data_IF_315041233679
#
_entry.id   IF_315041233679
#
_cell.length_a   1.000
_cell.length_b   1.000
_cell.length_c   1.000
_cell.angle_alpha   90.00
_cell.angle_beta   90.00
_cell.angle_gamma   90.00
#
_symmetry.space_group_name_H-M   'P 1'
#
loop_
_entity.id
_entity.type
_entity.pdbx_description
1 polymer ?
#
# COMPACT_ATOMS: atom_id res chain seq x y z
N UNK A 1 10.42 3.89 -8.72
CA UNK A 1 11.11 4.85 -7.97
C UNK A 1 10.02 6.04 -8.38
N UNK A 2 9.80 6.75 -9.29
CA UNK A 2 9.27 7.78 -9.22
C UNK A 2 8.24 8.33 -8.61
N UNK A 3 7.39 7.34 -9.30
CA UNK A 3 5.47 7.18 -8.63
C UNK A 3 5.55 7.17 -7.00
N UNK A 4 6.40 6.87 -6.37
CA UNK A 4 6.60 6.64 -5.10
C UNK A 4 7.26 8.02 -4.34
N UNK A 5 8.06 8.97 -4.61
CA UNK A 5 8.37 10.25 -4.77
C UNK A 5 7.42 11.26 -4.99
N UNK A 6 6.11 11.00 -6.42
CA UNK A 6 5.56 11.94 -6.35
C UNK A 6 4.42 12.01 -5.31
N UNK A 7 4.18 10.99 -4.76
CA UNK A 7 2.58 11.08 -4.38
C UNK A 7 3.23 11.12 -2.88
N UNK A 8 4.48 11.69 -2.06
CA UNK A 8 5.19 12.07 -0.66
C UNK A 8 4.56 13.21 -0.89
N UNK A 9 3.06 13.83 0.30
CA UNK A 9 2.86 14.70 0.64
C UNK A 9 3.58 16.11 1.14
N UNK A 10 4.01 17.33 0.24
CA UNK A 10 4.42 18.33 0.40
C UNK A 10 4.00 19.67 1.38
N UNK A 11 2.68 19.69 1.78
CA UNK A 11 2.19 20.77 1.97
C UNK A 11 2.44 20.83 3.86
N UNK A 12 3.29 21.58 3.88
CA UNK A 12 3.65 21.66 5.12
C UNK A 12 3.08 22.90 5.82
N UNK A 13 2.72 22.84 6.83
CA UNK A 13 1.95 24.41 7.82
C UNK A 13 2.15 24.06 9.53
N UNK A 14 2.42 25.39 9.81
CA UNK A 14 1.95 25.44 11.19
C UNK A 14 0.39 25.22 11.77
N UNK A 15 0.47 24.48 12.71
CA UNK A 15 -0.95 24.56 13.27
C UNK A 15 -1.09 25.10 14.61
N UNK A 16 -1.76 26.56 14.37
CA UNK A 16 -2.13 27.34 15.76
C UNK A 16 -2.57 26.65 16.96
N UNK A 17 -3.81 25.49 16.74
CA UNK A 17 -4.61 24.94 18.13
C UNK A 17 -3.63 24.09 18.71
N UNK A 18 -2.74 22.81 17.85
CA UNK A 18 -1.41 22.12 18.58
C UNK A 18 -0.46 22.74 18.51
N UNK A 19 0.03 24.07 18.24
CA UNK A 19 1.36 24.62 18.27
C UNK A 19 2.19 24.15 17.80
N UNK A 20 2.07 23.23 16.84
CA UNK A 20 3.23 22.33 16.31
C UNK A 20 3.32 22.33 14.83
N UNK A 21 4.50 21.88 13.94
CA UNK A 21 4.42 21.60 12.81
C UNK A 21 3.79 20.23 12.06
N UNK A 22 3.03 20.80 11.04
CA UNK A 22 2.09 19.80 10.51
C UNK A 22 2.24 19.82 9.05
N UNK A 23 1.79 18.60 8.59
CA UNK A 23 1.81 18.13 7.35
C UNK A 23 0.64 18.02 6.63
N UNK A 24 -0.35 18.33 5.32
CA UNK A 24 -1.89 17.85 4.97
C UNK A 24 -1.24 16.86 3.95
N UNK A 25 -1.92 15.59 4.34
CA UNK A 25 -1.94 14.97 3.57
C UNK A 25 -2.99 14.89 2.64
N UNK A 26 -3.46 14.68 1.22
CA UNK A 26 -4.59 14.98 0.70
C UNK A 26 -4.79 13.62 -0.28
N UNK A 27 -6.11 12.73 -0.73
CA UNK A 27 -6.36 11.65 -1.76
C UNK A 27 -5.11 11.28 -2.21
N UNK A 28 -4.89 10.08 -2.55
CA UNK A 28 -3.29 9.46 -3.26
C UNK A 28 -2.18 9.65 -2.57
N UNK A 29 -2.39 10.32 -1.60
CA UNK A 29 -0.56 10.98 -0.65
C UNK A 29 -0.32 10.19 0.04
N UNK A 30 1.12 9.97 1.22
CA UNK A 30 1.24 9.41 1.72
C UNK A 30 2.16 10.45 2.89
N UNK A 31 2.88 10.30 3.90
CA UNK A 31 3.63 10.93 4.53
C UNK A 31 4.28 9.98 5.51
N UNK A 32 5.54 10.24 5.88
CA UNK A 32 6.45 9.25 6.84
C UNK A 32 7.45 9.57 7.49
N UNK A 33 7.60 9.84 8.44
CA UNK A 33 8.69 10.91 9.57
C UNK A 33 8.82 10.19 10.79
N UNK A 34 9.93 10.46 11.48
CA UNK A 34 10.25 10.41 12.64
C UNK A 34 10.57 11.85 13.50
N UNK A 35 10.35 12.80 12.79
CA UNK A 35 10.07 13.90 13.40
C UNK A 35 8.62 13.67 14.28
N UNK A 36 8.90 15.13 15.72
CA UNK A 36 7.49 15.69 15.97
C UNK A 36 6.78 16.12 15.44
N UNK A 37 6.21 16.01 14.78
CA UNK A 37 4.77 16.67 14.00
C UNK A 37 3.83 15.89 13.53
N UNK A 38 2.72 16.85 13.38
CA UNK A 38 1.31 16.13 13.34
C UNK A 38 0.81 15.90 11.91
N UNK A 39 0.55 14.99 11.33
CA UNK A 39 0.07 14.84 9.68
C UNK A 39 -1.79 14.69 9.72
N UNK A 40 -2.03 15.62 9.34
CA UNK A 40 -4.12 16.05 9.31
C UNK A 40 -4.42 15.67 7.65
N UNK A 41 -5.54 15.28 7.99
CA UNK A 41 -6.38 15.24 6.65
C UNK A 41 -7.81 14.68 6.59
N UNK A 42 -9.09 15.13 5.82
CA UNK A 42 -10.02 14.98 6.11
C UNK A 42 -10.61 13.79 4.92
N UNK A 43 -11.40 12.99 6.00
CA UNK A 43 -11.98 12.00 5.21
C UNK A 43 -13.46 11.68 4.95
N UNK A 44 -14.22 11.58 4.00
CA UNK A 44 -15.35 10.68 3.69
C UNK A 44 -15.67 9.63 3.49
N UNK A 45 -15.27 9.43 2.07
CA UNK A 45 -15.66 8.24 1.61
C UNK A 45 -14.25 7.18 1.88
N UNK A 46 -12.78 7.84 1.05
CA UNK A 46 -11.50 7.70 1.58
C UNK A 46 -11.01 6.97 2.70
N UNK A 47 -10.18 6.29 2.89
CA UNK A 47 -9.53 5.46 4.01
C UNK A 47 -8.04 6.04 4.38
N UNK A 48 -7.64 6.45 5.46
CA UNK A 48 -6.74 6.71 6.05
C UNK A 48 -5.82 5.39 7.17
N UNK A 49 -4.78 5.02 6.84
CA UNK A 49 -3.78 4.33 7.59
C UNK A 49 -2.61 4.68 8.31
N UNK A 50 -2.90 4.95 9.75
CA UNK A 50 -1.82 5.43 10.37
C UNK A 50 -1.27 4.00 10.44
N UNK A 51 0.09 4.29 10.47
CA UNK A 51 1.28 2.81 10.87
C UNK A 51 2.38 3.62 11.85
N UNK A 52 2.44 2.98 12.80
CA UNK A 52 3.95 3.37 13.42
C UNK A 52 4.32 2.34 14.23
N UNK A 53 6.10 2.58 14.32
CA UNK A 53 7.18 1.19 15.99
C UNK A 53 6.70 2.55 16.69
N UNK A 54 5.96 1.82 18.02
CA UNK A 54 6.35 2.46 19.29
C UNK A 54 8.02 2.66 19.83
N UNK A 55 8.53 1.90 19.38
CA UNK A 55 9.93 1.75 19.79
C UNK A 55 10.51 2.55 18.71
N UNK A 56 10.72 2.70 17.94
CA UNK A 56 11.58 3.75 17.13
C UNK A 56 10.88 5.49 16.69
N UNK A 57 9.42 5.33 16.88
CA UNK A 57 9.02 6.81 17.04
C UNK A 57 8.36 6.72 15.43
N UNK A 58 9.36 6.10 14.66
CA UNK A 58 9.29 6.10 13.00
C UNK A 58 7.16 5.78 13.20
N UNK A 59 6.75 7.01 11.75
CA UNK A 59 5.31 6.65 11.90
C UNK A 59 5.04 7.75 10.19
N UNK A 60 4.07 7.00 10.74
CA UNK A 60 3.00 7.46 8.67
C UNK A 60 1.75 7.40 8.78
N UNK A 61 1.21 8.68 7.61
CA UNK A 61 -0.01 7.94 7.18
C UNK A 61 -0.25 8.20 5.75
N UNK A 62 -1.08 7.50 5.49
CA UNK A 62 -1.63 7.05 3.94
C UNK A 62 -3.23 8.17 3.96
N UNK A 63 -3.45 8.42 2.47
CA UNK A 63 -4.92 8.67 2.53
C UNK A 63 -5.69 7.86 1.33
N UNK A 64 -6.06 6.47 1.00
CA UNK A 64 -6.33 6.24 -0.05
C UNK A 64 -7.66 6.32 -0.93
N UNK A 65 -8.10 6.31 -1.63
CA UNK A 65 -9.18 5.73 -2.40
C UNK A 65 -9.40 4.34 -3.74
N UNK A 66 -9.87 3.55 -3.28
CA UNK A 66 -10.21 2.43 -4.27
C UNK A 66 -10.62 3.08 -5.55
N UNK A 67 -10.47 3.11 -6.73
CA UNK A 67 -11.22 3.29 -7.72
C UNK A 67 -12.40 2.10 -8.10
N UNK A 68 -13.68 3.19 -8.83
CA UNK A 68 -14.67 2.15 -8.82
C UNK A 68 -14.06 1.06 -10.07
N UNK A 69 -14.60 -0.45 -9.20
CA UNK A 69 -13.88 -1.72 -10.20
C UNK A 69 -14.73 -1.79 -11.88
N UNK A 70 -14.40 -2.06 -12.84
CA UNK A 70 -14.95 -2.08 -13.53
C UNK A 70 -15.65 -3.56 -13.75
N UNK A 71 -16.69 -3.33 -14.34
CA UNK A 71 -18.03 -4.49 -14.54
C UNK A 71 -17.45 -6.10 -14.54
N UNK A 72 -15.99 -5.77 -15.43
CA UNK A 72 -15.39 -7.18 -15.92
C UNK A 72 -14.59 -7.14 -15.04
N UNK A 73 -14.29 -6.81 -14.25
CA UNK A 73 -12.91 -7.34 -13.17
C UNK A 73 -13.23 -6.38 -12.13
N UNK A 74 -14.02 -6.18 -11.51
CA UNK A 74 -14.33 -5.17 -10.44
C UNK A 74 -12.93 -5.29 -8.84
N UNK A 75 -12.89 -5.80 -8.52
CA UNK A 75 -11.90 -6.19 -7.57
C UNK A 75 -10.42 -6.39 -7.89
N UNK A 76 -9.73 -6.60 -9.19
CA UNK A 76 -8.25 -6.62 -8.92
C UNK A 76 -7.77 -5.65 -9.48
N UNK A 77 -8.34 -4.62 -9.81
CA UNK A 77 -7.68 -3.20 -10.17
C UNK A 77 -7.91 -2.42 -9.63
N UNK A 78 -8.82 -2.64 -7.83
CA UNK A 78 -9.05 -1.90 -7.23
C UNK A 78 -8.33 -2.06 -6.18
N UNK A 79 -7.68 -3.59 -6.10
CA UNK A 79 -7.15 -3.66 -5.11
C UNK A 79 -6.08 -3.43 -5.03
N UNK A 80 -5.27 -4.02 -6.16
CA UNK A 80 -4.07 -3.38 -6.33
C UNK A 80 -3.67 -1.84 -6.18
N UNK A 81 -4.88 -1.05 -6.29
CA UNK A 81 -4.58 0.62 -6.15
C UNK A 81 -4.22 0.54 -4.68
N UNK A 82 -5.30 -0.06 -3.80
CA UNK A 82 -4.99 0.03 -2.21
C UNK A 82 -3.90 -0.52 -1.86
N UNK A 83 -3.69 -2.28 -2.22
CA UNK A 83 -2.43 -2.65 -1.97
C UNK A 83 -1.01 -2.03 -2.54
N UNK A 84 -1.16 -1.48 -3.77
CA UNK A 84 0.38 -0.10 -3.23
C UNK A 84 0.11 0.93 -2.66
N UNK A 85 -0.91 1.46 -2.30
CA UNK A 85 -1.16 2.97 -1.39
C UNK A 85 -0.21 2.13 0.33
N UNK A 86 -0.78 1.32 0.66
CA UNK A 86 -0.47 0.60 1.83
C UNK A 86 1.19 -0.02 1.50
N UNK A 87 1.30 -0.61 0.75
CA UNK A 87 2.85 -1.07 0.61
C UNK A 87 3.83 0.02 -0.02
N UNK A 88 3.72 0.90 -0.15
CA UNK A 88 4.09 2.40 0.13
C UNK A 88 4.53 2.71 1.13
N UNK A 89 3.23 2.82 1.93
CA UNK A 89 3.72 3.51 3.54
C UNK A 89 4.32 2.35 4.02
N UNK A 90 4.29 1.08 4.36
CA UNK A 90 4.82 0.25 4.84
C UNK A 90 6.26 0.17 4.67
N UNK A 91 6.52 0.09 3.29
CA UNK A 91 8.25 -0.18 2.78
C UNK A 91 9.00 1.44 3.27
N UNK A 92 7.99 2.65 3.12
CA UNK A 92 8.81 4.22 3.64
C UNK A 92 8.77 3.96 5.09
N UNK A 93 8.08 3.11 5.83
CA UNK A 93 8.43 3.29 7.46
C UNK A 93 9.50 2.44 7.83
N UNK A 94 9.80 1.23 6.72
CA UNK A 94 10.59 0.40 7.37
C UNK A 94 12.15 0.98 6.42
N UNK A 95 12.47 1.55 5.05
CA UNK A 95 13.36 2.48 5.39
C UNK A 95 13.44 3.75 5.97
N UNK A 96 12.90 4.10 6.55
CA UNK A 96 13.22 5.04 7.86
C UNK A 96 13.25 4.58 9.55
N UNK A 97 13.40 3.33 9.27
CA UNK A 97 14.29 1.94 10.38
C UNK A 97 12.82 1.64 11.16
N UNK A 98 11.75 1.78 11.01
CA UNK A 98 10.79 0.53 12.00
C UNK A 98 10.99 -0.45 11.53
N UNK A 99 10.81 -1.08 12.64
CA UNK A 99 10.79 -2.61 12.44
C UNK A 99 9.17 -3.26 12.07
N UNK A 100 9.41 -4.43 11.17
CA UNK A 100 7.94 -4.76 10.49
C UNK A 100 7.03 -5.43 11.58
N UNK A 101 8.02 -6.09 12.46
CA UNK A 101 7.00 -7.23 13.51
C UNK A 101 6.44 -6.27 14.84
N UNK A 102 6.83 -4.71 14.60
CA UNK A 102 6.74 -3.72 15.96
C UNK A 102 5.26 -2.82 15.16
N UNK A 103 5.17 -2.78 14.16
CA UNK A 103 4.56 -1.66 13.42
C UNK A 103 2.83 -1.92 14.23
N UNK A 104 2.06 -0.86 14.49
CA UNK A 104 0.83 -0.92 15.41
C UNK A 104 -0.28 0.04 14.34
N UNK A 105 -0.81 -0.13 13.76
CA UNK A 105 -1.64 0.16 13.05
C UNK A 105 -3.10 0.83 13.20
N UNK A 106 -3.71 2.25 12.91
CA UNK A 106 -5.26 2.53 13.00
C UNK A 106 -5.67 3.17 12.17
N UNK A 107 -6.83 2.92 11.86
CA UNK A 107 -7.64 3.19 10.25
C UNK A 107 -8.71 4.21 11.00
N UNK A 108 -9.05 4.78 9.72
CA UNK A 108 -10.05 5.83 9.84
C UNK A 108 -10.46 6.26 8.45
N UNK A 109 -11.92 6.70 8.51
CA UNK A 109 -12.72 7.53 7.32
C UNK A 109 -13.79 6.17 6.98
N UNK A 110 -14.01 5.99 5.20
CA UNK A 110 -15.02 5.18 4.88
C UNK A 110 -16.26 5.47 5.42
N UNK A 111 -16.60 6.97 5.47
CA UNK A 111 -17.81 7.69 5.89
C UNK A 111 -18.68 7.97 4.69
N UNK A 112 -20.02 7.54 4.59
CA UNK A 112 -20.86 8.05 3.15
C UNK A 112 -21.78 9.07 3.15
N UNK A 113 -20.50 10.46 3.25
CA UNK A 113 -20.62 11.58 3.14
C UNK A 113 -21.87 12.23 1.86
N UNK A 114 -21.69 11.36 0.78
CA UNK A 114 -22.68 11.88 -0.22
C UNK A 114 -23.73 10.45 -0.72
N UNK A 115 -24.94 11.29 -0.81
CA UNK A 115 -26.28 10.13 -1.38
C UNK A 115 -25.74 9.43 -2.43
N UNK A 116 -24.88 9.94 -3.51
CA UNK A 116 -24.43 9.02 -4.39
C UNK A 116 -23.35 8.28 -4.16
N UNK A 117 -22.40 8.36 -3.45
CA UNK A 117 -21.26 7.68 -2.52
C UNK A 117 -22.43 6.43 -1.60
N UNK A 118 -23.14 6.74 -0.74
CA UNK A 118 -24.20 5.90 -0.32
C UNK A 118 -24.43 4.79 -1.06
N UNK A 119 -24.69 4.83 -2.49
CA UNK A 119 -25.34 4.31 -3.33
C UNK A 119 -24.35 3.09 -3.50
N UNK A 120 -23.21 3.58 -4.29
CA UNK A 120 -21.85 2.87 -4.39
C UNK A 120 -21.15 2.38 -3.76
N UNK A 121 -21.48 2.10 -2.33
CA UNK A 121 -21.00 1.54 -0.94
C UNK A 121 -19.21 1.59 -1.06
N UNK A 122 -18.82 3.08 -1.42
CA UNK A 122 -17.54 2.78 -1.89
C UNK A 122 -16.60 3.22 -0.23
N UNK A 123 -17.05 3.90 0.39
CA UNK A 123 -16.64 3.80 1.79
C UNK A 123 -16.52 2.17 2.81
N UNK A 124 -17.47 1.66 2.26
CA UNK A 124 -17.51 0.10 3.16
C UNK A 124 -16.45 -0.54 2.87
N UNK A 125 -16.72 -0.26 1.13
CA UNK A 125 -15.16 -0.67 0.53
C UNK A 125 -13.86 -0.85 1.00
N UNK A 126 -13.36 0.28 1.01
CA UNK A 126 -12.36 0.99 1.13
C UNK A 126 -12.07 0.45 3.18
N UNK A 127 -12.67 0.46 3.55
CA UNK A 127 -13.00 0.18 5.14
C UNK A 127 -12.26 -1.63 4.89
N UNK A 128 -13.46 -2.27 4.46
CA UNK A 128 -12.99 -3.79 4.34
C UNK A 128 -11.64 -4.00 3.88
N UNK A 129 -11.14 -3.43 2.53
CA UNK A 129 -10.39 -3.52 2.09
C UNK A 129 -9.37 -3.30 3.40
N UNK A 130 -9.31 -2.19 3.89
CA UNK A 130 -7.41 -1.81 4.99
C UNK A 130 -7.62 -2.85 6.18
N UNK A 131 -8.80 -3.12 6.41
CA UNK A 131 -8.56 -4.11 7.77
C UNK A 131 -7.91 -5.91 7.15
N UNK A 132 -8.57 -6.12 5.57
CA UNK A 132 -8.13 -7.36 5.51
C UNK A 132 -6.71 -7.52 5.09
N UNK A 133 -6.32 -6.29 4.61
CA UNK A 133 -4.91 -6.01 4.28
C UNK A 133 -3.72 -5.67 5.58
N UNK A 134 -4.13 -5.10 6.27
CA UNK A 134 -3.49 -5.40 7.74
C UNK A 134 -3.44 -6.62 8.14
N UNK A 135 -4.45 -7.35 8.52
CA UNK A 135 -4.82 -8.62 8.82
C UNK A 135 -3.72 -9.69 7.86
N UNK A 136 -3.79 -9.42 6.61
CA UNK A 136 -2.89 -10.33 6.02
C UNK A 136 -1.38 -10.00 6.37
N UNK A 137 -1.14 -8.63 6.39
CA UNK A 137 0.40 -8.17 6.58
C UNK A 137 0.77 -8.83 8.01
N UNK A 138 -0.04 -8.83 9.39
CA UNK A 138 0.06 -9.46 10.52
C UNK A 138 -0.08 -8.05 11.09
N UNK A 139 -0.01 -7.15 10.68
CA UNK A 139 -0.04 -5.58 11.40
C UNK A 139 -1.43 -5.39 11.85
N UNK A 140 -1.36 -5.57 13.37
CA UNK A 140 -2.26 -5.04 14.80
C UNK A 140 -2.86 -3.85 14.52
N UNK A 141 -4.63 -3.78 14.51
CA UNK A 141 -5.62 -3.00 14.21
C UNK A 141 -5.34 -2.33 15.84
N UNK A 142 -4.99 -1.32 16.33
CA UNK A 142 -5.49 -0.64 17.66
C UNK A 142 -6.16 0.12 17.98
N UNK A 143 -6.52 0.48 16.63
CA UNK A 143 -8.08 1.84 16.74
C UNK A 143 -8.55 1.69 15.88
N UNK A 144 -9.80 1.81 15.36
CA UNK A 144 -10.40 1.81 13.94
C UNK A 144 -11.65 2.96 14.37
N UNK A 145 -11.81 3.95 13.25
CA UNK A 145 -13.11 4.42 13.40
C UNK A 145 -13.61 4.58 12.10
N UNK A 146 -14.21 3.78 11.29
CA UNK A 146 -14.59 3.13 9.83
C UNK A 146 -16.25 3.46 9.45
N UNK A 147 -16.63 3.93 8.64
CA UNK A 147 -18.42 3.84 8.26
C UNK A 147 -18.72 5.19 8.49
N UNK A 148 -20.59 5.31 8.64
CA UNK A 148 -20.79 6.38 9.54
C UNK A 148 -21.04 7.29 8.49
N UNK A 149 -21.96 8.18 8.66
CA UNK A 149 -22.45 8.97 7.89
C UNK A 149 -21.74 10.44 7.39
N UNK A 150 -20.71 10.74 8.66
CA UNK A 150 -20.25 11.82 8.48
C UNK A 150 -19.16 12.13 8.49
N UNK A 151 -17.99 13.21 7.66
CA UNK A 151 -16.70 13.31 7.16
C UNK A 151 -15.96 13.63 8.94
N UNK A 152 -14.84 12.91 8.52
CA UNK A 152 -13.89 12.86 9.48
C UNK A 152 -12.78 13.77 9.54
N UNK A 153 -12.37 14.56 9.98
CA UNK A 153 -11.21 15.54 10.31
C UNK A 153 -10.28 14.71 11.17
N UNK A 154 -8.89 14.17 11.07
CA UNK A 154 -8.06 13.48 11.79
C UNK A 154 -6.50 14.13 11.97
N UNK A 155 -6.55 14.12 13.34
CA UNK A 155 -4.79 14.80 13.59
C UNK A 155 -4.21 13.08 14.11
N UNK A 156 -3.15 13.20 12.85
CA UNK A 156 -1.94 12.05 13.75
C UNK A 156 -0.71 12.57 13.92
N UNK A 157 -0.23 12.01 15.10
CA UNK A 157 1.45 12.12 15.58
C UNK A 157 2.04 10.82 15.32
N UNK A 158 2.70 10.96 14.63
CA UNK A 158 3.52 9.45 14.61
C UNK A 158 4.35 9.09 15.41
N UNK A 159 4.99 10.42 16.05
CA UNK A 159 5.73 10.05 17.19
C UNK A 159 5.35 9.02 18.01
N UNK A 160 4.17 8.83 18.49
CA UNK A 160 3.48 8.06 19.72
C UNK A 160 2.22 7.30 19.61
N UNK A 161 1.79 7.57 18.54
CA UNK A 161 0.73 6.79 17.70
C UNK A 161 -0.30 7.54 18.04
N UNK A 162 -0.42 8.46 18.67
CA UNK A 162 -2.05 9.29 18.89
C UNK A 162 -2.77 9.25 17.62
N UNK A 163 -3.95 9.56 18.00
CA UNK A 163 -4.66 10.10 16.61
C UNK A 163 -5.91 10.81 17.54
N UNK A 164 -6.10 12.10 16.94
CA UNK A 164 -7.49 12.69 17.51
C UNK A 164 -8.20 12.83 15.85
N UNK A 165 -9.44 12.54 16.26
CA UNK A 165 -10.75 12.22 15.92
C UNK A 165 -11.64 13.27 15.92
N UNK A 166 -12.26 14.62 14.97
CA UNK A 166 -13.23 14.76 14.85
C UNK A 166 -14.29 14.85 13.64
N UNK A 167 -15.18 14.65 14.03
CA UNK A 167 -16.85 14.17 13.19
C UNK A 167 -17.19 15.89 12.82
N UNK A 168 -17.74 15.95 11.85
CA UNK A 168 -18.10 17.31 11.01
C UNK A 168 -19.78 16.88 11.28
N UNK A 169 -19.82 17.84 12.11
CA UNK A 169 -21.30 17.97 11.89
C UNK A 169 -21.61 18.17 10.55
N UNK A 170 -23.39 17.52 10.16
CA UNK A 170 -24.05 17.61 9.55
C UNK A 170 -24.22 19.31 9.49
N UNK A 171 -24.34 19.88 8.11
CA UNK A 171 -25.30 21.39 8.28
C UNK A 171 -24.26 22.36 7.92
N UNK A 172 -22.53 21.52 7.55
CA UNK A 172 -21.69 22.52 6.61
C UNK A 172 -21.60 22.16 5.31
N UNK A 173 -22.96 22.33 5.09
CA UNK A 173 -23.06 22.19 3.40
C UNK A 173 -21.34 22.32 2.24
N UNK A 174 -20.91 23.98 3.15
CA UNK A 174 -19.52 23.97 2.36
C UNK A 174 -18.58 22.93 2.60
N UNK A 175 -18.50 22.53 3.05
CA UNK A 175 -17.15 21.36 3.99
C UNK A 175 -17.65 20.06 3.47
N UNK A 176 -19.13 19.36 3.08
CA UNK A 176 -19.62 18.92 2.35
C UNK A 176 -19.22 18.63 0.80
N UNK A 177 -19.58 20.15 0.51
CA UNK A 177 -19.00 20.52 -1.27
C UNK A 177 -17.73 19.93 -1.51
N UNK A 178 -16.87 20.40 -0.39
CA UNK A 178 -14.94 20.76 -1.27
C UNK A 178 -14.68 19.21 -0.68
N UNK A 179 -15.72 18.37 0.12
CA UNK A 179 -14.65 16.84 0.36
C UNK A 179 -15.58 16.10 -0.93
N UNK A 180 -16.70 16.30 -1.15
CA UNK A 180 -17.25 16.15 -2.51
C UNK A 180 -16.58 16.34 -3.69
N UNK A 181 -15.98 17.74 -4.05
CA UNK A 181 -14.72 17.97 -5.36
C UNK A 181 -13.99 17.58 -5.00
N UNK A 182 -13.53 16.86 -4.07
CA UNK A 182 -11.79 16.51 -3.54
C UNK A 182 -11.77 14.80 -3.77
N UNK A 183 -12.83 14.21 -3.49
CA UNK A 183 -13.33 12.53 -3.59
C UNK A 183 -13.76 12.67 -5.40
N UNK A 184 -14.64 13.17 -6.00
CA UNK A 184 -14.79 13.14 -7.31
C UNK A 184 -13.48 13.33 -8.15
N UNK A 185 -12.30 14.57 -8.03
CA UNK A 185 -11.50 14.89 -8.30
C UNK A 185 -9.90 13.81 -7.78
N UNK A 186 -10.50 13.03 -7.09
CA UNK A 186 -9.36 11.59 -6.63
C UNK A 186 -9.80 10.50 -7.28
N UNK A 187 -11.20 9.86 -7.50
CA UNK A 187 -11.87 8.82 -8.33
C UNK A 187 -11.29 9.13 -9.92
N UNK A 188 -11.67 10.18 -10.38
CA UNK A 188 -11.32 10.23 -11.87
C UNK A 188 -9.70 10.11 -12.01
N UNK A 189 -8.56 10.73 -11.17
CA UNK A 189 -7.19 10.86 -11.28
C UNK A 189 -7.37 9.14 -11.15
N UNK A 190 -7.64 8.35 -9.65
CA UNK A 190 -7.77 7.14 -10.00
C UNK A 190 -7.78 5.89 -11.21
N UNK A 191 -8.92 6.35 -12.15
CA UNK A 191 -9.68 5.93 -12.79
C UNK A 191 -8.66 6.14 -14.31
N UNK A 192 -8.17 7.37 -14.45
CA UNK A 192 -6.69 7.73 -15.86
C UNK A 192 -5.70 6.75 -15.38
N UNK A 193 -5.63 7.18 -14.74
CA UNK A 193 -4.27 5.45 -14.08
C UNK A 193 -4.28 4.31 -14.03
N UNK A 194 -5.51 3.95 -13.72
CA UNK A 194 -5.56 2.65 -13.66
C UNK A 194 -5.81 2.45 -15.32
N UNK A 195 -6.51 3.25 -16.28
CA UNK A 195 -6.81 2.98 -17.70
C UNK A 195 -5.44 3.21 -18.74
N UNK A 196 -4.56 4.07 -17.72
CA UNK A 196 -3.44 3.42 -18.70
C UNK A 196 -2.48 2.51 -18.58
N UNK A 197 -2.25 2.01 -20.30
CA UNK A 197 -1.40 0.60 -20.43
C UNK A 197 -0.35 0.74 -19.09
N UNK A 198 -0.04 -0.16 -18.61
CA UNK A 198 1.44 -0.48 -17.76
C UNK A 198 2.50 -0.51 -18.89
N UNK A 199 3.34 0.65 -19.04
CA UNK A 199 4.42 1.06 -20.07
C UNK A 199 5.82 -0.27 -19.77
N UNK A 200 5.20 -1.73 -20.31
CA UNK A 200 5.96 -2.57 -20.55
C UNK A 200 7.24 -2.16 -21.38
N UNK A 201 8.22 -1.37 -20.48
CA UNK A 201 9.41 -1.40 -20.95
C UNK A 201 10.11 -2.84 -21.23
N UNK A 202 9.99 -3.33 -21.92
CA UNK A 202 11.23 -4.67 -22.16
C UNK A 202 12.52 -4.31 -22.35
N UNK A 203 12.78 -4.66 -21.11
CA UNK A 203 14.18 -4.58 -20.65
C UNK A 203 14.83 -5.48 -22.00
N UNK A 204 15.09 -5.39 -23.08
CA UNK A 204 16.08 -5.89 -24.11
C UNK A 204 17.29 -5.48 -23.30
N UNK A 205 17.93 -7.19 -22.31
CA UNK A 205 18.94 -6.91 -22.14
C UNK A 205 19.94 -6.49 -23.15
N UNK A 206 20.75 -6.17 -22.93
CA UNK A 206 22.07 -5.61 -23.48
C UNK A 206 23.22 -7.05 -23.41
N UNK A 207 23.59 -8.06 -24.39
CA UNK A 207 24.80 -8.73 -24.10
C UNK A 207 24.79 -9.54 -22.73
N UNK A 208 24.40 -10.51 -22.33
CA UNK A 208 25.39 -11.32 -21.56
C UNK A 208 26.27 -12.14 -22.31
N UNK A 209 27.07 -11.41 -22.16
CA UNK A 209 28.68 -11.77 -22.76
C UNK A 209 28.58 -13.64 -22.04
N UNK A 210 29.08 -14.21 -23.12
CA UNK A 210 28.93 -15.85 -22.70
C UNK A 210 30.54 -15.91 -22.13
N UNK A 211 30.84 -16.33 -20.59
CA UNK A 211 32.08 -16.52 -20.11
C UNK A 211 32.21 -18.02 -20.81
N UNK A 212 32.95 -17.96 -21.37
CA UNK A 212 33.56 -19.43 -22.20
C UNK A 212 34.87 -19.84 -21.39
N UNK A 213 33.87 -21.25 -20.62
CA UNK A 213 34.49 -21.90 -19.73
C UNK A 213 36.23 -22.41 -20.39
N UNK A 214 37.41 -22.34 -19.79
CA UNK A 214 38.48 -22.83 -20.57
C UNK A 214 38.64 -24.67 -20.27
N UNK A 215 38.42 -25.33 -21.82
CA UNK A 215 38.44 -27.20 -21.58
C UNK A 215 39.83 -27.49 -20.51
N UNK A 216 39.45 -28.31 -19.60
CA UNK A 216 39.74 -29.34 -18.64
C UNK A 216 41.10 -29.96 -19.51
N UNK A 217 42.17 -29.91 -19.25
CA UNK A 217 43.48 -30.99 -20.05
C UNK A 217 42.98 -32.34 -19.97
N UNK A 218 43.37 -33.14 -19.89
CA UNK A 218 42.59 -34.82 -20.20
C UNK A 218 43.56 -35.64 -18.65
N UNK A 219 42.69 -36.63 -18.92
CA UNK A 219 43.20 -38.21 -17.92
C UNK A 219 43.04 -39.09 -18.49
N UNK A 220 43.80 -39.89 -18.52
CA UNK A 220 44.18 -41.02 -20.15
C UNK A 220 43.39 -42.26 -18.94
N UNK A 221 42.82 -43.28 -19.78
CA UNK A 221 42.36 -44.76 -19.71
C UNK A 221 43.58 -45.70 -19.09
N UNK A 222 43.07 -46.41 -18.01
CA UNK A 222 44.35 -47.61 -18.19
C UNK A 222 43.18 -48.67 -18.21
N UNK A 223 43.17 -49.69 -19.12
CA UNK A 223 42.65 -50.89 -19.29
C UNK A 223 43.46 -52.00 -18.14
N UNK A 224 42.12 -53.02 -17.58
CA UNK A 224 42.82 -54.52 -17.65
C UNK A 224 41.71 -55.08 -17.11
N UNK A 225 40.72 -56.24 -17.40
CA UNK A 225 41.13 -57.01 -18.22
C UNK A 225 40.51 -58.87 -18.07
N UNK A 226 39.74 -59.10 -18.89
CA UNK A 226 39.79 -60.80 -18.93
C UNK A 226 38.20 -61.29 -18.23
N UNK A 227 37.90 -61.47 -19.27
CA UNK A 227 36.94 -63.30 -19.42
C UNK A 227 36.02 -63.69 -18.44
N UNK A 228 34.80 -64.91 -18.47
CA UNK A 228 34.31 -65.57 -19.96
C UNK A 228 33.15 -65.75 -19.59
N UNK A 229 32.24 -66.19 -21.11
CA UNK A 229 31.11 -67.05 -21.42
C UNK A 229 30.05 -67.72 -20.05
N UNK A 230 29.08 -67.60 -20.12
CA UNK A 230 28.35 -68.69 -20.68
C UNK A 230 26.49 -68.59 -20.40
N UNK A 231 25.88 -68.90 -21.91
CA UNK A 231 24.69 -69.72 -22.18
C UNK A 231 23.46 -69.91 -20.60
N UNK A 232 22.24 -70.48 -20.42
CA UNK A 232 21.98 -70.20 -22.01
C UNK A 232 20.30 -70.58 -20.95
N UNK A 233 19.13 -70.20 -21.47
CA UNK A 233 17.69 -71.37 -21.35
C UNK A 233 16.99 -70.52 -19.90
N UNK A 234 15.44 -71.10 -19.54
CA UNK A 234 14.05 -71.45 -20.42
C UNK A 234 12.91 -71.04 -19.19
N UNK A 235 11.99 -71.08 -19.86
CA UNK A 235 10.69 -71.52 -19.30
C UNK A 235 10.06 -70.73 -17.66
N UNK A 236 8.89 -70.19 -17.99
CA UNK A 236 8.04 -70.43 -17.52
C UNK A 236 7.27 -70.84 -16.34
N UNK A 237 6.41 -70.49 -15.44
CA UNK A 237 5.77 -70.45 -14.03
C UNK A 237 5.32 -69.80 -13.44
#
# INVERSE_FOLDING_TARGET
MAARLEARATRHYFDSAFQCQAVKVLPNEYYVTNEDLMISTVLGSCVAACIHDPVTGVGGMNHFMLPEGDMQSPASATMRYGAFAMEVLINELLKAGAARDRLEAKVFGGGAVLSAMQQMNIGERNGQFVLSYLKTEGIPVKAQDLGDVHARRINYFPRDGRVMVRKMAPHHQRAEELIARREQAAAQSVQAKTESPPRVERFSRPGVERFDRPARPGVERFDTGLTRRRRTETAGG
#
